data_IF_842233245028
#
_entry.id   IF_842233245028
#
_cell.length_a   1.000
_cell.length_b   1.000
_cell.length_c   1.000
_cell.angle_alpha   90.00
_cell.angle_beta   90.00
_cell.angle_gamma   90.00
#
_symmetry.space_group_name_H-M   'P 1'
#
loop_
_entity.id
_entity.type
_entity.pdbx_description
1 polymer ?
#
# COMPACT_ATOMS: atom_id res chain seq x y z
N UNK A 1 21.40 1.25 5.06
CA UNK A 1 19.96 0.11 4.92
C UNK A 1 18.90 1.22 5.46
N UNK A 2 17.80 1.12 4.54
CA UNK A 2 16.78 2.24 4.82
C UNK A 2 15.91 1.39 5.60
N UNK A 3 14.77 1.80 6.16
CA UNK A 3 13.70 1.42 6.85
C UNK A 3 12.29 1.67 5.93
N UNK A 4 11.55 1.01 5.76
CA UNK A 4 10.02 1.37 5.16
C UNK A 4 8.95 0.96 5.87
N UNK A 5 7.56 1.72 5.28
CA UNK A 5 6.52 1.04 5.93
C UNK A 5 5.49 1.32 4.72
N UNK A 6 4.14 -0.03 4.79
CA UNK A 6 3.31 0.28 4.13
C UNK A 6 2.21 0.98 4.23
N UNK A 7 1.34 1.74 4.17
CA UNK A 7 0.19 1.89 4.17
C UNK A 7 -0.74 1.24 3.52
N UNK A 8 -1.46 0.43 4.54
CA UNK A 8 -2.73 -0.37 3.95
C UNK A 8 -4.33 0.22 4.03
N UNK A 9 -5.06 -0.29 2.91
CA UNK A 9 -6.75 0.03 3.68
C UNK A 9 -7.09 -1.20 3.24
N UNK A 10 -7.45 -1.98 4.54
CA UNK A 10 -7.67 -3.74 4.30
C UNK A 10 -6.60 -4.32 3.85
N UNK A 11 -6.74 -4.90 2.69
CA UNK A 11 -5.62 -5.76 2.15
C UNK A 11 -4.64 -5.06 1.02
N UNK A 12 -5.74 -3.88 0.86
CA UNK A 12 -4.93 -2.77 -0.26
C UNK A 12 -4.22 -1.68 -0.13
N UNK A 13 -2.74 -1.88 -1.31
CA UNK A 13 -1.86 -1.22 -0.50
C UNK A 13 -2.28 0.04 -1.09
N UNK A 14 -1.83 1.31 -0.15
CA UNK A 14 -1.85 2.73 -0.55
C UNK A 14 -0.96 3.78 -0.95
N UNK A 15 0.39 3.38 -0.11
CA UNK A 15 1.07 4.23 0.35
C UNK A 15 2.09 3.73 0.24
N UNK A 16 3.49 4.11 0.29
CA UNK A 16 4.92 3.61 1.20
C UNK A 16 5.88 4.78 0.92
N UNK A 17 6.49 4.63 2.31
CA UNK A 17 7.30 5.74 2.44
C UNK A 17 9.09 5.03 3.25
N UNK A 18 9.61 5.43 3.04
CA UNK A 18 10.89 5.19 2.98
C UNK A 18 11.88 6.25 4.14
N UNK A 19 12.20 5.63 4.87
CA UNK A 19 13.18 6.59 6.38
C UNK A 19 14.48 6.25 5.96
N UNK A 20 15.08 7.63 5.37
CA UNK A 20 16.58 7.41 5.45
C UNK A 20 17.07 8.79 6.17
N UNK A 21 17.88 9.07 7.17
CA UNK A 21 17.81 10.29 7.19
C UNK A 21 16.98 11.06 7.99
N UNK A 22 16.46 12.28 8.10
CA UNK A 22 15.97 12.65 8.86
C UNK A 22 14.72 13.07 8.50
N UNK A 23 14.74 13.06 6.97
CA UNK A 23 13.27 13.46 6.54
C UNK A 23 12.24 11.95 5.54
N UNK A 24 10.94 10.84 5.39
CA UNK A 24 10.78 10.12 4.92
C UNK A 24 10.92 10.66 3.72
N UNK A 25 10.64 9.94 2.55
CA UNK A 25 10.21 9.82 1.28
C UNK A 25 9.15 9.03 0.73
N UNK A 26 7.83 9.89 0.73
CA UNK A 26 7.02 9.01 0.73
C UNK A 26 6.28 8.73 -1.11
N UNK A 27 6.10 7.15 -1.59
CA UNK A 27 5.36 7.45 -2.78
C UNK A 27 3.77 6.81 -2.71
N UNK A 28 2.93 7.50 -3.57
CA UNK A 28 1.73 6.65 -3.87
C UNK A 28 1.64 5.59 -4.51
N UNK A 29 0.53 4.67 -4.40
CA UNK A 29 0.62 3.63 -5.41
C UNK A 29 -0.04 4.54 -6.57
N UNK A 30 -0.23 3.47 -7.99
CA UNK A 30 -0.99 4.18 -8.64
C UNK A 30 -2.08 4.21 -8.20
N UNK A 31 -3.23 4.96 -9.23
CA UNK A 31 -4.29 5.54 -8.86
C UNK A 31 -5.14 4.08 -8.93
N UNK A 32 -5.38 3.48 -9.77
CA UNK A 32 -5.78 2.18 -9.36
C UNK A 32 -6.49 1.29 -8.07
N UNK A 33 -5.21 1.74 -7.43
CA UNK A 33 -5.37 1.01 -5.84
C UNK A 33 -6.41 1.75 -5.22
N UNK A 34 -6.01 3.48 -5.38
CA UNK A 34 -7.44 4.35 -4.54
C UNK A 34 -8.93 3.69 -5.21
N UNK A 35 -9.13 3.69 -6.56
CA UNK A 35 -10.31 3.71 -7.00
C UNK A 35 -10.46 1.96 -6.87
N UNK A 36 -9.78 0.85 -6.02
CA UNK A 36 -10.23 -0.56 -5.74
C UNK A 36 -10.46 -0.43 -4.15
N UNK A 37 -9.82 1.02 -3.68
CA UNK A 37 -9.81 1.29 -2.04
C UNK A 37 -11.52 1.98 -2.00
N UNK A 38 -11.80 2.59 -3.03
CA UNK A 38 -13.05 3.45 -2.64
C UNK A 38 -14.55 2.39 -3.26
N UNK A 39 -14.05 1.76 -4.39
CA UNK A 39 -14.94 0.77 -4.53
C UNK A 39 -15.27 -0.10 -3.24
N UNK A 40 -14.35 -0.77 -2.85
CA UNK A 40 -14.54 -1.84 -2.13
C UNK A 40 -15.34 -1.65 -0.51
N UNK A 41 -14.80 0.36 -0.13
CA UNK A 41 -15.25 0.52 0.83
C UNK A 41 -17.26 0.63 0.39
N UNK A 42 -17.20 0.96 -0.44
CA UNK A 42 -18.91 0.88 -0.93
C UNK A 42 -19.53 0.04 -0.86
N UNK A 43 -18.66 -1.02 -1.53
CA UNK A 43 -19.47 -2.47 -2.00
C UNK A 43 -19.72 -3.06 0.17
N UNK A 44 -18.29 -2.89 0.60
CA UNK A 44 -18.74 -3.34 1.77
C UNK A 44 -19.68 -2.39 3.03
N UNK A 45 -20.23 -1.21 2.77
CA UNK A 45 -21.24 -0.44 3.36
C UNK A 45 -19.77 0.76 4.09
N UNK A 46 -18.49 0.48 4.09
CA UNK A 46 -17.93 0.92 4.93
C UNK A 46 -17.45 2.60 4.59
N UNK A 47 -17.92 3.24 3.31
CA UNK A 47 -17.76 4.54 3.21
C UNK A 47 -18.83 5.60 4.02
N UNK A 48 -17.81 6.84 4.28
CA UNK A 48 -18.05 7.96 5.04
C UNK A 48 -18.82 7.34 6.43
N UNK A 49 -17.86 5.95 7.36
CA UNK A 49 -18.08 5.19 8.45
C UNK A 49 -16.77 5.85 9.08
N UNK A 50 -16.94 5.57 10.53
CA UNK A 50 -15.60 5.32 11.30
C UNK A 50 -14.97 4.27 10.93
N UNK A 51 -15.45 3.54 10.44
CA UNK A 51 -14.61 1.69 10.14
C UNK A 51 -13.95 2.17 9.34
N UNK A 52 -13.93 2.82 8.16
CA UNK A 52 -13.67 3.28 6.93
C UNK A 52 -11.88 3.44 7.82
N UNK A 53 -12.17 4.65 8.45
CA UNK A 53 -10.99 4.85 9.27
C UNK A 53 -10.51 4.32 9.78
N UNK A 54 -11.01 3.09 10.51
CA UNK A 54 -10.04 2.19 11.31
C UNK A 54 -9.34 1.10 10.17
N UNK A 55 -9.30 1.11 9.32
CA UNK A 55 -8.98 0.03 8.34
C UNK A 55 -7.61 0.76 7.95
N UNK A 56 -7.38 1.97 7.89
CA UNK A 56 -5.81 2.34 7.26
C UNK A 56 -4.89 2.04 8.18
N UNK A 57 -3.78 1.23 8.28
CA UNK A 57 -2.88 0.66 8.78
C UNK A 57 -1.83 0.46 8.20
N UNK A 58 -0.36 1.24 8.62
CA UNK A 58 0.85 1.16 8.28
C UNK A 58 1.10 0.04 9.10
N UNK A 59 2.09 -0.43 8.05
CA UNK A 59 3.09 -2.17 8.61
C UNK A 59 4.33 -1.65 9.39
N UNK A 60 4.49 -2.53 10.57
CA UNK A 60 5.93 -2.24 11.07
C UNK A 60 6.99 -1.98 9.97
N UNK A 61 7.83 -0.90 10.48
CA UNK A 61 9.14 -0.77 9.94
C UNK A 61 9.89 -2.19 9.23
N UNK A 62 10.09 -2.15 8.28
CA UNK A 62 10.94 -3.05 8.02
C UNK A 62 12.50 -2.49 7.03
N UNK A 63 13.79 -3.43 7.35
CA UNK A 63 14.55 -2.53 6.79
C UNK A 63 14.93 -3.30 5.56
N UNK A 64 15.62 -2.60 4.22
CA UNK A 64 15.60 -3.04 3.08
C UNK A 64 17.01 -2.38 2.14
N UNK A 65 18.30 -3.04 2.07
CA UNK A 65 19.79 -2.58 1.16
C UNK A 65 18.66 -1.33 -0.02
N UNK A 66 19.59 -0.64 0.01
CA UNK A 66 19.78 0.65 -1.59
C UNK A 66 19.11 1.67 -1.03
N UNK A 67 19.56 2.71 -1.92
CA UNK A 67 18.54 3.98 -2.26
C UNK A 67 17.47 4.08 -2.30
N UNK A 68 16.72 5.08 -1.28
CA UNK A 68 15.35 4.92 -0.98
C UNK A 68 14.48 5.64 -2.21
N UNK A 69 14.75 6.04 -3.76
CA UNK A 69 14.16 5.87 -4.77
C UNK A 69 13.94 4.74 -5.24
N UNK A 70 14.88 4.10 -4.83
CA UNK A 70 15.35 2.55 -5.71
C UNK A 70 14.42 1.49 -5.31
N UNK A 71 13.94 1.80 -3.75
CA UNK A 71 13.49 0.84 -2.80
C UNK A 71 12.04 0.99 -3.42
N UNK A 72 11.74 2.87 -3.23
CA UNK A 72 10.16 3.11 -3.60
C UNK A 72 9.90 2.34 -4.92
N UNK A 73 10.02 2.35 -5.64
CA UNK A 73 10.17 1.96 -7.34
C UNK A 73 10.39 0.33 -7.40
N UNK A 74 11.03 -0.28 -6.42
CA UNK A 74 10.74 -1.57 -6.59
C UNK A 74 9.62 -1.96 -5.36
N UNK A 75 9.42 -1.79 -4.51
CA UNK A 75 8.04 -1.77 -3.85
C UNK A 75 6.63 -1.55 -4.54
N UNK A 76 6.71 -0.70 -4.78
CA UNK A 76 5.20 -0.27 -6.20
C UNK A 76 5.24 -1.16 -7.03
N UNK A 77 6.18 -1.98 -7.62
CA UNK A 77 6.10 -2.97 -8.30
C UNK A 77 5.94 -4.48 -7.30
N UNK A 78 6.83 -4.52 -6.69
CA UNK A 78 6.37 -5.85 -6.25
C UNK A 78 4.56 -6.20 -5.70
N UNK A 79 4.44 -4.98 -4.93
CA UNK A 79 2.86 -4.85 -4.13
C UNK A 79 2.29 -4.75 -5.76
N UNK A 80 2.42 -4.15 -6.68
CA UNK A 80 1.09 -4.27 -7.96
C UNK A 80 1.47 -5.65 -8.56
N UNK A 81 2.19 -6.22 -8.54
CA UNK A 81 2.39 -7.71 -8.75
C UNK A 81 1.89 -8.77 -7.70
N UNK A 82 2.17 -8.48 -6.52
CA UNK A 82 1.44 -9.08 -5.46
C UNK A 82 0.05 -9.17 -5.48
N UNK A 83 -0.75 -7.81 -5.60
CA UNK A 83 -2.32 -7.76 -5.58
C UNK A 83 -2.99 -8.18 -6.57
N UNK A 84 -2.21 -8.10 -7.97
CA UNK A 84 -2.61 -8.77 -9.22
C UNK A 84 -2.96 -10.18 -9.16
N UNK A 85 -2.10 -10.66 -8.97
CA UNK A 85 -1.48 -12.30 -8.44
C UNK A 85 -2.93 -12.63 -7.41
N UNK A 86 -3.00 -11.80 -6.65
CA UNK A 86 -4.07 -12.43 -5.69
C UNK A 86 -5.32 -12.16 -5.67
N UNK A 87 -5.76 -10.82 -6.80
CA UNK A 87 -7.23 -10.97 -7.34
C UNK A 87 -7.45 -11.70 -8.12
N UNK A 88 -6.33 -11.94 -9.41
CA UNK A 88 -6.74 -13.06 -9.88
C UNK A 88 -7.37 -14.54 -9.29
N UNK A 89 -6.59 -15.01 -7.57
CA UNK A 89 -6.66 -16.31 -7.09
C UNK A 89 -8.06 -16.23 -6.41
N UNK A 90 -8.59 -15.04 -6.26
CA UNK A 90 -9.80 -14.83 -5.69
C UNK A 90 -10.85 -14.98 -6.75
N UNK A 91 -10.45 -14.48 -8.02
CA UNK A 91 -11.46 -14.83 -9.09
C UNK A 91 -11.63 -16.19 -9.49
N UNK A 92 -10.52 -16.85 -8.98
CA UNK A 92 -10.82 -18.07 -9.89
C UNK A 92 -9.91 -18.33 -10.76
N UNK A 93 -9.11 -17.11 -11.82
CA UNK A 93 -8.38 -17.12 -13.11
C UNK A 93 -7.15 -17.55 -12.97
#
# INVERSE_FOLDING_TARGET
MANYQILYWKDIPAQIRVFEGRKPISRQMPKRFQVEIDRTAMETGLAGTDDYLDQWQWTEKRERPGDPEDILNALVQELEAEYDDKVRKEKGL
#
